data_IF_728063244624
#
_entry.id   IF_728063244624
#
_cell.length_a   1.000
_cell.length_b   1.000
_cell.length_c   1.000
_cell.angle_alpha   90.00
_cell.angle_beta   90.00
_cell.angle_gamma   90.00
#
_symmetry.space_group_name_H-M   'P 1'
#
loop_
_entity.id
_entity.type
_entity.pdbx_description
1 polymer ?
#
# COMPACT_ATOMS: atom_id res chain seq x y z
N UNK A 1 -8.70 2.39 -8.50
CA UNK A 1 -8.66 2.04 -6.83
C UNK A 1 -9.91 1.19 -6.29
N UNK A 2 -9.97 -0.11 -5.96
CA UNK A 2 -10.40 -0.95 -5.49
C UNK A 2 -11.12 -1.43 -4.20
N UNK A 3 -11.72 -0.73 -3.42
CA UNK A 3 -11.97 -1.23 -1.84
C UNK A 3 -12.19 -2.93 -1.84
N UNK A 4 -10.82 -2.93 -1.03
CA UNK A 4 -11.35 -4.74 -0.46
C UNK A 4 -11.82 -4.60 1.07
N UNK A 5 -12.02 -3.59 1.80
CA UNK A 5 -12.85 -3.59 2.97
C UNK A 5 -13.23 -2.04 3.30
N UNK A 6 -13.80 -1.51 4.69
CA UNK A 6 -14.23 -0.18 4.66
C UNK A 6 -12.84 0.66 5.39
N UNK A 7 -11.79 -0.10 5.17
CA UNK A 7 -10.86 0.62 5.96
C UNK A 7 -9.28 0.25 4.84
N UNK A 8 -9.31 -0.33 3.66
CA UNK A 8 -8.48 -0.83 2.92
C UNK A 8 -8.44 -0.94 1.63
N UNK A 9 -8.32 -0.15 0.77
CA UNK A 9 -8.06 -0.14 -0.60
C UNK A 9 -6.61 -0.69 -1.46
N UNK A 10 -6.78 -1.18 -2.81
CA UNK A 10 -5.80 -1.39 -3.88
C UNK A 10 -6.18 -0.68 -4.54
N UNK A 11 -4.81 0.44 -4.53
CA UNK A 11 -4.64 1.18 -6.52
C UNK A 11 -3.35 1.21 -7.10
N UNK A 12 -3.16 1.62 -8.25
CA UNK A 12 -2.08 2.24 -8.56
C UNK A 12 -1.88 3.62 -7.73
N UNK A 13 -0.64 3.90 -7.90
CA UNK A 13 -0.89 5.59 -6.52
C UNK A 13 -1.53 6.13 -7.56
N UNK A 14 -2.27 7.31 -6.87
CA UNK A 14 -3.21 8.24 -7.52
C UNK A 14 -2.23 9.29 -8.18
N UNK A 15 -2.43 9.88 -9.06
CA UNK A 15 -1.97 10.87 -10.05
C UNK A 15 -2.48 11.78 -9.17
N UNK A 16 -3.76 11.94 -8.63
CA UNK A 16 -4.38 13.62 -8.17
C UNK A 16 -3.94 13.22 -6.57
N UNK A 17 -3.44 14.21 -5.69
CA UNK A 17 -3.54 14.34 -4.33
C UNK A 17 -4.18 14.37 -3.41
N UNK A 18 -5.92 15.14 -4.11
CA UNK A 18 -6.87 14.99 -3.12
C UNK A 18 -7.46 13.79 -3.19
N UNK A 19 -7.20 12.54 -3.81
CA UNK A 19 -7.78 11.08 -3.37
C UNK A 19 -6.76 10.64 -2.53
N UNK A 20 -5.85 11.07 -2.02
CA UNK A 20 -5.15 10.52 -0.87
C UNK A 20 -5.83 11.42 0.36
N UNK A 21 -6.32 12.15 0.53
CA UNK A 21 -6.23 12.64 1.78
C UNK A 21 -7.53 12.18 2.47
N UNK A 22 -8.36 10.96 1.67
CA UNK A 22 -8.76 9.62 2.68
C UNK A 22 -8.29 9.41 3.19
N UNK A 23 -7.01 8.48 3.00
CA UNK A 23 -6.14 7.73 3.84
C UNK A 23 -5.60 7.98 4.81
N UNK A 24 -5.69 7.45 5.69
CA UNK A 24 -4.70 7.40 6.91
C UNK A 24 -2.75 6.92 6.68
N UNK A 25 -2.97 6.51 6.06
CA UNK A 25 -1.30 5.81 5.57
C UNK A 25 -1.38 5.07 4.03
N UNK A 26 -0.06 4.96 3.64
CA UNK A 26 -0.43 4.41 1.86
C UNK A 26 0.91 2.86 2.54
N UNK A 27 0.69 2.27 2.11
CA UNK A 27 1.64 0.65 2.00
C UNK A 27 2.02 0.60 0.74
N UNK A 28 3.31 1.13 0.59
CA UNK A 28 3.70 0.36 -1.03
C UNK A 28 4.30 -0.15 -1.21
N UNK A 29 4.07 -1.17 -1.80
CA UNK A 29 5.30 -2.57 -1.80
C UNK A 29 5.81 -2.07 -3.57
N UNK A 30 5.72 -1.13 -4.09
CA UNK A 30 6.87 -1.05 -5.35
C UNK A 30 8.32 -0.61 -5.07
N UNK A 31 8.92 -0.91 -6.03
CA UNK A 31 10.56 -0.62 -5.50
C UNK A 31 11.59 0.37 -5.60
N UNK A 32 10.53 1.45 -6.75
CA UNK A 32 11.32 2.72 -6.90
C UNK A 32 11.17 3.60 -7.32
N UNK A 33 9.75 3.75 -6.79
CA UNK A 33 8.31 5.26 -6.80
C UNK A 33 9.58 5.97 -6.01
N UNK A 34 9.81 7.27 -5.89
CA UNK A 34 9.65 8.58 -4.86
C UNK A 34 8.30 8.87 -5.14
N UNK A 35 7.35 9.29 -3.83
CA UNK A 35 6.32 9.58 -4.37
C UNK A 35 6.51 10.94 -2.88
N UNK A 36 5.59 12.28 -3.92
CA UNK A 36 5.44 13.04 -2.74
C UNK A 36 4.09 12.98 -2.11
N UNK A 37 3.90 12.16 -1.29
CA UNK A 37 2.39 12.29 -0.66
C UNK A 37 2.40 12.88 0.43
N UNK A 38 1.03 13.44 0.49
CA UNK A 38 0.23 14.35 1.80
C UNK A 38 0.37 13.59 3.46
N UNK A 39 0.02 12.28 2.72
CA UNK A 39 0.08 11.12 4.42
C UNK A 39 1.09 10.13 4.04
N UNK A 40 1.69 9.49 5.39
CA UNK A 40 2.78 9.19 5.69
C UNK A 40 2.97 7.55 4.53
N UNK A 41 4.32 7.26 4.20
CA UNK A 41 4.06 6.29 3.04
C UNK A 41 5.21 5.07 3.65
N UNK A 42 4.54 3.90 3.59
CA UNK A 42 5.87 2.97 4.27
C UNK A 42 6.11 2.24 3.19
N UNK A 43 7.23 1.81 2.95
CA UNK A 43 8.08 1.06 1.85
C UNK A 43 7.99 -0.01 2.18
N UNK A 44 7.48 -1.27 1.92
CA UNK A 44 7.64 -2.49 2.19
C UNK A 44 8.21 -3.05 0.46
N UNK A 45 9.13 -2.96 -0.35
CA UNK A 45 9.36 -3.49 -1.23
C UNK A 45 9.37 -4.87 -1.88
N UNK A 46 8.38 -5.12 -2.61
CA UNK A 46 8.68 -6.99 -2.91
C UNK A 46 9.10 -6.95 -4.39
N UNK A 47 9.31 -8.20 -4.92
CA UNK A 47 9.14 -8.74 -6.05
C UNK A 47 8.01 -9.03 -7.24
N UNK A 48 7.56 -8.34 -8.22
CA UNK A 48 6.65 -8.94 -8.90
C UNK A 48 6.96 -10.02 -9.17
N UNK A 49 5.27 -10.55 -9.13
CA UNK A 49 5.28 -12.03 -9.57
C UNK A 49 6.41 -12.89 -8.28
N UNK A 50 6.05 -14.66 -8.19
CA UNK A 50 6.78 -15.34 -7.34
C UNK A 50 7.95 -15.22 -7.20
N UNK A 51 8.25 -15.33 -5.79
CA UNK A 51 9.24 -15.17 -5.12
C UNK A 51 10.33 -14.25 -4.38
N UNK A 52 9.09 -13.73 -3.84
CA UNK A 52 9.01 -13.45 -2.22
C UNK A 52 8.77 -14.19 -0.94
N UNK A 53 9.93 -14.04 -0.02
CA UNK A 53 9.86 -14.56 0.73
C UNK A 53 8.82 -14.97 1.37
N UNK A 54 8.14 -16.27 1.95
CA UNK A 54 7.27 -15.77 2.96
C UNK A 54 7.37 -15.29 4.10
N UNK A 55 8.52 -15.61 4.79
CA UNK A 55 8.84 -14.80 6.06
C UNK A 55 8.63 -12.58 6.15
N UNK A 56 9.02 -12.51 4.43
CA UNK A 56 8.49 -10.90 4.11
C UNK A 56 7.07 -10.68 3.82
N UNK A 57 6.29 -11.79 3.40
CA UNK A 57 5.00 -11.57 3.16
C UNK A 57 4.36 -11.75 4.43
N UNK A 58 4.60 -12.44 5.23
CA UNK A 58 3.82 -12.34 7.09
C UNK A 58 4.19 -11.08 7.65
N UNK A 59 5.52 -10.56 7.14
CA UNK A 59 5.68 -9.11 8.19
C UNK A 59 4.75 -7.86 7.65
N UNK A 60 4.63 -8.14 6.07
CA UNK A 60 3.96 -7.03 5.57
C UNK A 60 2.42 -7.23 5.87
N UNK A 61 1.72 -8.31 5.55
CA UNK A 61 0.27 -8.77 6.19
C UNK A 61 0.23 -8.17 7.83
N UNK A 62 1.22 -8.30 8.69
CA UNK A 62 0.99 -8.19 10.50
C UNK A 62 1.33 -6.73 10.35
N UNK A 63 2.13 -6.12 9.81
CA UNK A 63 1.85 -4.51 9.57
C UNK A 63 1.18 -3.82 8.69
N UNK A 64 0.21 -4.58 7.72
CA UNK A 64 -1.13 -3.85 7.29
C UNK A 64 -1.92 -3.72 8.16
N UNK A 65 -2.32 -5.18 9.26
CA UNK A 65 -2.96 -5.50 10.17
C UNK A 65 -2.94 -4.54 11.25
N UNK A 66 -1.43 -3.49 11.83
CA UNK A 66 -1.85 -2.72 12.41
C UNK A 66 -2.21 -1.60 11.96
N UNK A 67 -1.53 -1.34 10.29
CA UNK A 67 -1.79 0.10 9.73
C UNK A 67 -3.52 0.27 9.65
N UNK A 68 -4.08 -0.79 9.34
CA UNK A 68 -5.27 -0.74 9.45
C UNK A 68 -6.39 -0.10 10.25
N UNK A 69 -5.63 -1.05 12.02
CA UNK A 69 -6.19 -0.71 12.93
C UNK A 69 -6.19 0.81 13.45
N UNK A 70 -5.00 1.70 12.84
CA UNK A 70 -4.77 2.54 12.76
C UNK A 70 -5.71 3.67 11.84
N UNK A 71 -6.22 3.06 11.24
CA UNK A 71 -6.95 3.76 10.09
C UNK A 71 -6.94 3.44 8.59
N UNK A 72 -7.64 4.18 7.88
CA UNK A 72 -7.59 4.25 6.38
C UNK A 72 -6.24 4.04 5.33
N UNK A 73 -6.16 2.46 5.08
CA UNK A 73 -4.58 2.02 4.42
C UNK A 73 -4.86 2.51 2.62
N UNK A 74 -4.23 2.71 2.12
CA UNK A 74 -4.00 1.98 0.32
C UNK A 74 -3.02 1.79 0.36
N UNK A 75 -3.09 0.51 -0.69
CA UNK A 75 -1.91 -0.72 -0.69
C UNK A 75 -2.01 0.00 -1.89
N UNK A 76 -0.66 0.23 -2.03
CA UNK A 76 0.11 0.71 -3.70
C UNK A 76 0.95 -1.06 -4.44
N UNK A 77 0.32 -0.91 -5.12
CA UNK A 77 1.85 -1.92 -6.06
C UNK A 77 1.75 -1.39 -7.88
N UNK A 78 2.97 -1.73 -8.42
CA UNK A 78 2.97 -1.09 -9.45
C UNK A 78 2.05 -1.03 -10.58
N UNK A 79 1.07 -2.07 -10.71
CA UNK A 79 0.21 -1.97 -11.34
C UNK A 79 -1.41 -2.05 -10.90
N UNK A 80 -1.37 -2.15 -9.81
CA UNK A 80 -2.46 -1.97 -8.88
C UNK A 80 -3.39 -3.62 -8.88
N UNK A 81 -2.56 -4.76 -9.62
CA UNK A 81 -2.99 -5.87 -9.96
C UNK A 81 -2.18 -6.76 -9.57
N UNK A 82 -2.33 -7.70 -8.66
CA UNK A 82 -1.59 -8.93 -8.35
C UNK A 82 -2.63 -9.66 -7.22
#
# INVERSE_FOLDING_TARGET
>A
MDWVTEQLAISEYPSSKADLSIFSSILNLDRYTPYISPVPVVHFPLIDGPGNPPEDVAHIVQRLGAMVEEGKVLVHCAAGVS
#
